data_IF_559718850844
#
_entry.id   IF_559718850844
#
_cell.length_a   1.000
_cell.length_b   1.000
_cell.length_c   1.000
_cell.angle_alpha   90.00
_cell.angle_beta   90.00
_cell.angle_gamma   90.00
#
_symmetry.space_group_name_H-M   'P 1'
#
loop_
_entity.id
_entity.type
_entity.pdbx_description
1 polymer ?
#
# COMPACT_ATOMS: atom_id res chain seq x y z
N UNK A 1 18.56 24.88 -20.05
CA UNK A 1 18.60 24.56 -18.93
C UNK A 1 18.16 24.98 -17.45
N UNK A 2 17.12 24.44 -17.40
CA UNK A 2 16.58 25.56 -16.02
C UNK A 2 17.37 24.92 -14.85
N UNK A 3 17.94 25.52 -14.28
CA UNK A 3 18.83 25.00 -12.92
C UNK A 3 17.87 24.92 -11.85
N UNK A 4 18.48 23.43 -11.35
CA UNK A 4 16.95 22.86 -10.85
C UNK A 4 17.21 23.26 -8.91
N UNK A 5 18.00 24.20 -8.86
CA UNK A 5 17.88 25.05 -7.92
C UNK A 5 17.01 26.01 -7.37
N UNK A 6 16.63 26.48 -8.59
CA UNK A 6 15.09 27.46 -8.01
C UNK A 6 13.85 26.99 -8.13
N UNK A 7 13.69 25.76 -7.92
CA UNK A 7 12.10 25.09 -8.40
C UNK A 7 11.88 25.07 -7.12
N UNK A 8 11.07 25.13 -6.81
CA UNK A 8 10.18 25.22 -5.73
C UNK A 8 10.01 23.73 -4.82
N UNK A 9 10.12 23.40 -3.50
CA UNK A 9 9.84 21.98 -3.26
C UNK A 9 9.15 21.43 -3.75
N UNK A 10 8.78 20.09 -4.04
CA UNK A 10 8.48 18.85 -4.75
C UNK A 10 7.03 18.77 -3.53
N UNK A 11 5.90 19.31 -3.94
CA UNK A 11 4.41 18.84 -3.25
C UNK A 11 4.03 17.57 -3.82
N UNK A 12 3.90 16.27 -2.96
CA UNK A 12 4.08 14.82 -3.11
C UNK A 12 3.23 14.31 -1.89
N UNK A 13 2.35 13.57 -1.89
CA UNK A 13 2.08 12.60 -0.89
C UNK A 13 3.37 11.64 -0.22
N UNK A 14 3.38 11.64 1.33
CA UNK A 14 4.40 10.54 1.59
C UNK A 14 4.27 9.26 1.32
N UNK A 15 5.80 9.16 0.57
CA UNK A 15 5.37 7.50 0.66
C UNK A 15 4.63 6.72 1.55
N UNK A 16 3.97 5.71 1.07
CA UNK A 16 3.14 4.48 2.21
C UNK A 16 2.12 3.90 1.49
N UNK A 17 1.05 3.15 2.50
CA UNK A 17 0.33 2.51 2.02
C UNK A 17 -1.51 3.16 2.19
N UNK A 18 -1.62 3.38 1.32
CA UNK A 18 -3.14 4.38 0.93
C UNK A 18 -4.11 3.43 0.51
N UNK A 19 -5.21 3.79 0.99
CA UNK A 19 -6.59 3.11 0.47
C UNK A 19 -7.52 4.64 -0.34
N UNK A 20 -7.89 3.99 -1.78
CA UNK A 20 -8.86 4.88 -2.06
C UNK A 20 -10.22 4.70 -1.89
N UNK A 21 -11.09 5.95 -1.75
CA UNK A 21 -12.71 5.74 -1.11
C UNK A 21 -13.25 4.66 -1.45
N UNK A 22 -13.20 4.37 -3.48
CA UNK A 22 -13.63 2.49 -3.88
C UNK A 22 -13.23 1.65 -2.95
N UNK A 23 -12.51 1.73 -1.82
CA UNK A 23 -11.98 0.11 -1.49
C UNK A 23 -10.14 -0.20 -2.14
N UNK A 24 -9.86 0.37 -2.89
CA UNK A 24 -8.71 -0.53 -3.57
C UNK A 24 -7.73 -0.50 -2.94
N UNK A 25 -6.33 -0.81 -3.23
CA UNK A 25 -5.24 -0.30 -2.27
C UNK A 25 -4.30 0.10 -3.16
N UNK A 26 -3.35 0.73 -2.43
CA UNK A 26 -2.21 1.58 -3.55
C UNK A 26 -0.83 1.59 -2.39
N UNK A 27 0.20 1.80 -3.44
CA UNK A 27 1.34 2.09 -2.39
C UNK A 27 1.80 3.52 -3.35
N UNK A 28 2.55 4.52 -2.38
CA UNK A 28 2.88 5.50 -2.98
C UNK A 28 4.35 5.21 -2.68
N UNK A 29 5.29 5.41 -3.98
CA UNK A 29 6.50 5.62 -4.01
C UNK A 29 7.44 6.52 -3.01
N UNK A 30 6.84 7.80 -4.08
CA UNK A 30 7.27 8.91 -3.84
C UNK A 30 6.85 10.04 -4.65
N UNK A 31 7.44 10.98 -5.35
CA UNK A 31 7.02 12.20 -5.84
C UNK A 31 7.69 12.15 -6.88
N UNK A 32 7.08 12.33 -7.80
CA UNK A 32 8.05 12.87 -9.66
C UNK A 32 7.65 14.26 -9.65
N UNK A 33 8.23 15.36 -10.23
CA UNK A 33 7.87 16.41 -11.26
C UNK A 33 7.50 16.21 -12.66
N UNK A 34 6.85 16.76 -13.31
CA UNK A 34 6.43 16.74 -14.58
C UNK A 34 7.57 17.84 -15.60
N UNK A 35 7.91 17.04 -16.07
CA UNK A 35 9.19 18.07 -17.03
C UNK A 35 8.65 19.35 -17.69
N UNK A 36 7.42 18.83 -18.59
CA UNK A 36 6.38 20.00 -18.95
C UNK A 36 5.63 21.21 -18.44
N UNK A 37 5.25 20.81 -16.97
CA UNK A 37 4.55 21.36 -16.18
C UNK A 37 5.21 21.95 -15.13
N UNK A 38 6.02 21.68 -14.56
CA UNK A 38 6.94 21.84 -13.25
C UNK A 38 6.06 21.03 -12.06
N UNK A 39 4.44 20.41 -12.36
CA UNK A 39 3.75 20.13 -11.03
C UNK A 39 4.10 19.07 -10.37
N UNK A 40 4.29 18.63 -9.20
CA UNK A 40 3.95 17.50 -8.66
C UNK A 40 3.05 16.53 -8.87
N UNK A 41 4.17 15.35 -8.77
CA UNK A 41 3.06 14.11 -9.19
C UNK A 41 3.52 13.03 -8.57
N UNK A 42 1.74 12.34 -7.59
CA UNK A 42 2.12 11.41 -6.96
C UNK A 42 2.55 10.03 -7.96
N UNK A 43 3.67 9.33 -7.45
CA UNK A 43 4.27 8.21 -8.88
C UNK A 43 3.89 6.64 -7.09
N UNK A 44 2.90 6.10 -8.11
CA UNK A 44 1.75 4.59 -7.01
C UNK A 44 1.71 3.45 -8.18
N UNK A 45 1.74 2.49 -7.62
CA UNK A 45 1.15 1.40 -7.99
C UNK A 45 -0.30 0.82 -7.43
N UNK A 46 -1.08 -0.21 -7.98
CA UNK A 46 -1.91 -0.65 -7.37
C UNK A 46 -1.84 -1.77 -6.73
N UNK A 47 -2.27 -1.95 -5.38
CA UNK A 47 -2.07 -3.32 -4.44
C UNK A 47 -2.97 -4.41 -5.04
N UNK A 48 -3.39 -4.63 -5.80
CA UNK A 48 -4.29 -5.61 -6.33
C UNK A 48 -3.97 -6.15 -8.02
N UNK A 49 -4.63 -6.84 -8.26
CA UNK A 49 -4.62 -7.72 -9.33
C UNK A 49 -3.29 -7.69 -9.96
N UNK A 50 -2.57 -7.25 -11.24
CA UNK A 50 -1.10 -7.48 -11.70
C UNK A 50 -0.44 -6.57 -10.85
N UNK A 51 -0.85 -5.74 -10.24
CA UNK A 51 0.22 -4.75 -8.77
C UNK A 51 0.32 -5.32 -8.25
N UNK A 52 -0.11 -6.78 -7.67
CA UNK A 52 0.58 -7.22 -6.76
C UNK A 52 2.38 -8.04 -6.82
N UNK A 53 2.28 -8.16 -8.21
CA UNK A 53 3.66 -9.03 -8.45
C UNK A 53 4.30 -7.74 -9.04
N UNK A 54 4.27 -6.98 -9.25
CA UNK A 54 5.03 -5.38 -9.57
C UNK A 54 4.38 -4.51 -11.13
N UNK A 55 3.05 -4.90 -10.95
CA UNK A 55 2.74 -4.35 -12.55
C UNK A 55 3.43 -2.46 -12.36
N UNK A 56 2.01 -2.30 -13.41
CA UNK A 56 2.60 -0.75 -14.12
C UNK A 56 2.64 0.36 -12.98
N UNK A 57 3.67 1.11 -13.17
CA UNK A 57 3.51 2.29 -11.84
C UNK A 57 2.78 3.64 -12.95
N UNK A 58 2.18 3.95 -11.72
CA UNK A 58 1.52 5.46 -12.56
C UNK A 58 1.22 6.55 -11.81
N UNK A 59 1.64 8.12 -12.55
CA UNK A 59 1.66 9.50 -11.91
C UNK A 59 0.04 10.12 -11.64
N UNK A 60 0.01 10.81 -10.84
CA UNK A 60 -1.19 11.67 -10.75
C UNK A 60 -0.78 12.86 -10.25
N UNK A 61 -1.50 14.21 -10.69
CA UNK A 61 -1.42 15.61 -9.76
C UNK A 61 -1.13 14.92 -8.52
N UNK A 62 -0.37 16.00 -7.45
CA UNK A 62 -0.45 15.59 -6.27
C UNK A 62 -2.03 16.36 -5.70
N UNK A 63 -1.79 17.57 -5.99
CA UNK A 63 -3.06 17.75 -5.92
C UNK A 63 -4.33 16.93 -6.00
N UNK A 64 -4.48 16.40 -6.83
CA UNK A 64 -5.88 15.26 -7.06
C UNK A 64 -5.88 14.08 -6.29
N UNK A 65 -4.30 13.84 -6.06
CA UNK A 65 -4.15 12.85 -4.84
C UNK A 65 -4.64 13.03 -3.71
N UNK A 66 -4.11 14.10 -2.80
CA UNK A 66 -4.51 14.62 -1.80
C UNK A 66 -5.62 15.31 -1.48
N UNK A 67 -6.59 15.49 -2.67
CA UNK A 67 -8.01 16.00 -2.72
C UNK A 67 -8.92 15.55 -1.63
N UNK A 68 -9.46 16.38 -1.06
CA UNK A 68 -10.93 16.06 -0.37
C UNK A 68 -12.15 16.54 -1.45
N UNK A 69 -13.26 16.02 -1.79
CA UNK A 69 -14.11 16.08 -1.80
C UNK A 69 -15.50 15.28 -1.34
N UNK A 70 -16.86 15.12 -2.54
CA UNK A 70 -17.84 14.25 -2.37
C UNK A 70 -17.45 13.41 -3.01
N UNK A 71 -17.41 12.06 -3.05
CA UNK A 71 -16.88 11.26 -3.35
C UNK A 71 -17.80 9.96 -2.66
N UNK A 72 -18.22 8.69 -3.55
CA UNK A 72 -18.84 8.07 -3.14
C UNK A 72 -20.57 8.13 -1.71
N UNK A 73 -20.90 9.51 -2.36
CA UNK A 73 -22.18 10.40 -1.87
C UNK A 73 -21.71 11.04 -0.39
N UNK A 74 -20.58 11.00 0.05
CA UNK A 74 -20.04 12.06 1.34
C UNK A 74 -18.59 12.41 0.77
N UNK A 75 -18.95 13.53 1.91
CA UNK A 75 -16.96 14.20 1.67
C UNK A 75 -16.09 14.14 2.62
N UNK A 76 -15.21 13.48 1.69
CA UNK A 76 -14.18 12.60 2.11
C UNK A 76 -12.82 12.22 1.25
N UNK A 77 -11.67 12.33 1.49
CA UNK A 77 -10.63 12.18 0.85
C UNK A 77 -10.71 11.21 -0.27
N UNK A 78 -9.81 11.61 -1.45
CA UNK A 78 -9.73 10.53 -2.62
C UNK A 78 -8.95 9.51 -2.16
N UNK A 79 -8.02 9.69 -1.20
CA UNK A 79 -7.03 8.53 -0.74
C UNK A 79 -6.58 8.90 0.72
N UNK A 80 -6.65 8.05 1.97
CA UNK A 80 -6.11 7.82 2.43
C UNK A 80 -4.98 7.12 3.53
N UNK A 81 -4.01 7.59 3.81
CA UNK A 81 -2.72 7.10 3.98
C UNK A 81 -3.22 5.98 5.37
N UNK A 82 -2.69 4.78 5.52
CA UNK A 82 -2.59 3.81 6.97
C UNK A 82 -0.83 3.74 7.19
N UNK A 83 -1.77 3.30 8.35
CA UNK A 83 -0.57 3.04 8.95
C UNK A 83 -0.26 1.43 8.91
N UNK A 84 0.62 0.95 8.05
CA UNK A 84 0.82 -0.68 7.84
C UNK A 84 0.45 -1.45 9.06
N UNK A 85 1.35 -0.98 10.70
CA UNK A 85 0.52 -2.11 11.68
C UNK A 85 -0.60 -1.69 12.38
N UNK A 86 -1.78 -0.57 11.71
CA UNK A 86 -2.91 -0.50 12.17
C UNK A 86 -4.01 -1.09 11.45
N UNK A 87 -3.63 -1.66 10.19
CA UNK A 87 -4.53 -2.26 8.69
C UNK A 87 -4.98 -3.33 9.63
N UNK A 88 -6.65 -3.13 9.81
CA UNK A 88 -7.62 -4.68 9.99
C UNK A 88 -7.42 -5.50 8.99
N UNK A 89 -7.25 -6.86 9.56
CA UNK A 89 -7.29 -8.02 8.52
C UNK A 89 -8.59 -8.84 8.23
N UNK A 90 -9.83 -8.05 7.95
CA UNK A 90 -10.64 -9.21 8.03
C UNK A 90 -10.96 -9.57 6.33
N UNK A 91 -9.80 -9.20 5.26
CA UNK A 91 -10.65 -9.28 3.78
C UNK A 91 -9.15 -9.84 3.21
N UNK A 92 -9.40 -10.54 2.12
CA UNK A 92 -8.08 -10.90 1.27
C UNK A 92 -7.69 -9.75 0.42
N UNK A 93 -8.48 -8.85 0.14
CA UNK A 93 -7.92 -7.78 -0.92
C UNK A 93 -6.97 -7.04 -0.05
N UNK A 94 -7.08 -6.46 1.29
CA UNK A 94 -6.47 -5.81 2.13
C UNK A 94 -4.76 -7.08 2.99
N UNK A 95 -5.38 -8.12 3.08
CA UNK A 95 -4.43 -9.06 3.19
C UNK A 95 -3.09 -9.18 1.96
N UNK A 96 -3.84 -9.75 0.95
CA UNK A 96 -2.60 -9.13 -0.33
C UNK A 96 -2.03 -7.71 -0.49
N UNK A 97 -2.31 -7.31 -0.19
CA UNK A 97 -2.02 -5.34 -0.19
C UNK A 97 -0.91 -5.44 0.51
N UNK A 98 -1.46 -5.75 1.80
CA UNK A 98 -0.15 -5.62 2.88
C UNK A 98 0.90 -6.55 2.82
N UNK A 99 0.99 -8.01 2.26
CA UNK A 99 1.89 -8.52 2.06
C UNK A 99 2.65 -7.53 0.77
N UNK A 100 2.23 -7.38 -0.06
CA UNK A 100 2.64 -6.75 -1.34
C UNK A 100 3.41 -5.77 -1.11
N UNK A 101 2.75 -4.44 -0.21
CA UNK A 101 3.36 -3.36 0.63
C UNK A 101 4.67 -3.58 1.16
N UNK A 102 4.94 -4.83 2.11
CA UNK A 102 5.87 -4.74 3.50
C UNK A 102 6.98 -5.36 2.64
N UNK A 103 6.43 -6.75 1.41
CA UNK A 103 7.60 -6.86 0.54
C UNK A 103 8.26 -6.22 -0.94
N UNK A 104 7.74 -5.28 -0.85
CA UNK A 104 8.05 -4.28 -1.64
C UNK A 104 9.08 -3.19 -1.43
N UNK A 105 8.19 -2.62 -0.20
CA UNK A 105 9.28 -2.09 0.96
C UNK A 105 10.53 -2.38 1.53
N UNK A 106 10.91 -3.47 1.74
CA UNK A 106 11.37 -4.14 2.21
C UNK A 106 13.01 -4.68 1.60
N UNK A 107 12.19 -4.78 0.00
CA UNK A 107 13.38 -5.27 -0.91
C UNK A 107 13.92 -3.34 -1.27
N UNK A 108 12.64 -2.32 -1.81
CA UNK A 108 13.69 -1.18 -1.47
C UNK A 108 14.85 -0.48 -0.95
N UNK A 109 14.54 -1.03 0.87
CA UNK A 109 15.50 -0.59 1.66
C UNK A 109 16.44 -1.69 1.77
N UNK A 110 16.95 -2.79 0.79
CA UNK A 110 17.92 -4.07 0.94
C UNK A 110 17.75 -4.74 1.75
N UNK A 111 16.51 -5.15 2.61
CA UNK A 111 15.95 -5.84 3.49
C UNK A 111 15.15 -7.50 2.65
N UNK A 112 15.27 -7.72 2.20
CA UNK A 112 14.77 -9.10 1.49
C UNK A 112 13.78 -9.92 2.68
N UNK A 113 12.66 -9.28 2.86
CA UNK A 113 11.76 -10.57 4.04
C UNK A 113 12.20 -11.60 3.25
N UNK A 114 11.82 -12.62 2.51
CA UNK A 114 11.66 -13.65 2.27
C UNK A 114 12.85 -14.49 2.87
N UNK A 115 14.32 -13.71 2.62
CA UNK A 115 15.72 -14.43 3.52
C UNK A 115 15.69 -13.87 4.88
N UNK A 116 14.91 -13.13 5.49
CA UNK A 116 14.62 -12.89 6.84
C UNK A 116 13.49 -13.25 7.91
N UNK A 117 12.60 -13.43 6.88
CA UNK A 117 11.21 -14.48 7.91
C UNK A 117 11.09 -15.64 6.98
N UNK A 118 10.32 -16.30 7.49
CA UNK A 118 9.39 -17.32 7.22
C UNK A 118 8.17 -16.67 6.16
N UNK A 119 8.04 -17.55 5.07
CA UNK A 119 6.85 -16.95 4.28
C UNK A 119 5.64 -16.29 5.04
N UNK A 120 4.75 -15.23 4.61
CA UNK A 120 3.55 -15.23 4.80
C UNK A 120 2.77 -16.70 5.17
N UNK A 121 1.67 -16.29 6.11
CA UNK A 121 0.81 -17.63 5.83
C UNK A 121 0.38 -18.08 4.37
N UNK A 122 -0.12 -18.91 4.31
CA UNK A 122 -0.68 -19.36 3.14
C UNK A 122 -2.17 -18.92 3.24
N UNK A 123 -3.00 -18.94 1.77
CA UNK A 123 -3.87 -18.33 1.90
C UNK A 123 -4.60 -20.00 1.61
N UNK A 124 -5.93 -20.03 2.75
CA UNK A 124 -7.00 -21.21 3.16
C UNK A 124 -7.57 -21.90 1.89
N UNK A 125 -7.14 -22.71 1.40
CA UNK A 125 -7.65 -23.25 0.47
C UNK A 125 -9.52 -24.12 -0.17
N UNK A 126 -9.94 -23.81 1.29
CA UNK A 126 -10.91 -24.53 1.56
C UNK A 126 -11.85 -23.57 2.66
N UNK A 127 -13.17 -23.05 2.50
CA UNK A 127 -14.14 -22.72 3.59
C UNK A 127 -15.31 -23.03 3.36
N UNK A 128 -15.67 -23.77 4.46
CA UNK A 128 -17.04 -24.37 4.44
C UNK A 128 -18.08 -23.58 4.54
N UNK A 129 -18.00 -21.89 4.14
CA UNK A 129 -19.25 -21.14 4.33
C UNK A 129 -20.11 -21.24 5.44
N UNK A 130 -19.84 -21.99 6.91
CA UNK A 130 -20.35 -22.63 8.12
C UNK A 130 -20.41 -21.71 9.23
N UNK A 131 -19.65 -20.75 8.94
CA UNK A 131 -19.28 -19.89 10.34
C UNK A 131 -18.58 -20.70 11.50
N UNK A 132 -17.95 -21.75 11.36
CA UNK A 132 -17.52 -22.42 12.10
C UNK A 132 -16.88 -21.82 13.37
N UNK A 133 -17.04 -21.68 14.96
CA UNK A 133 -15.45 -21.83 15.86
C UNK A 133 -14.47 -21.94 15.18
N UNK A 134 -13.47 -21.23 15.17
CA UNK A 134 -12.24 -21.73 14.66
C UNK A 134 -12.14 -21.72 13.19
N UNK A 135 -12.71 -20.54 12.24
CA UNK A 135 -12.50 -20.35 10.75
C UNK A 135 -11.21 -20.64 10.67
N UNK A 136 -10.79 -21.37 9.01
CA UNK A 136 -9.83 -20.93 8.85
C UNK A 136 -9.35 -19.99 7.83
N UNK A 137 -9.66 -18.72 8.02
CA UNK A 137 -10.01 -17.35 7.64
C UNK A 137 -9.57 -16.52 9.09
N UNK A 138 -9.72 -16.96 10.25
CA UNK A 138 -9.48 -16.49 11.33
C UNK A 138 -8.75 -16.36 11.65
N UNK A 139 -8.14 -17.84 11.70
CA UNK A 139 -6.71 -17.95 12.07
C UNK A 139 -5.76 -17.62 10.69
N UNK A 140 -5.91 -18.23 9.42
CA UNK A 140 -4.90 -16.83 7.98
C UNK A 140 -4.79 -15.51 8.93
N UNK A 141 -5.63 -15.08 9.31
CA UNK A 141 -5.41 -13.46 9.42
C UNK A 141 -4.88 -12.97 10.91
N UNK A 142 -5.23 -13.74 11.89
CA UNK A 142 -4.01 -13.51 13.00
C UNK A 142 -2.38 -14.39 12.69
N UNK A 143 -2.63 -15.37 11.68
CA UNK A 143 -1.52 -15.48 11.63
C UNK A 143 -0.45 -14.72 10.59
N UNK A 144 -1.28 -13.75 10.27
CA UNK A 144 -0.67 -12.56 8.79
C UNK A 144 -0.40 -11.49 9.91
N UNK A 145 -1.15 -11.28 10.84
CA UNK A 145 -1.37 -10.33 12.30
C UNK A 145 0.43 -10.56 12.71
N UNK A 146 0.80 -11.17 12.99
CA UNK A 146 2.08 -12.05 13.62
C UNK A 146 3.23 -11.86 12.79
N UNK A 147 2.80 -12.42 11.42
CA UNK A 147 3.83 -12.24 10.19
C UNK A 147 4.15 -10.58 10.00
N UNK A 148 3.10 -10.04 10.04
CA UNK A 148 3.52 -8.61 10.03
C UNK A 148 4.05 -7.67 10.66
N UNK A 149 3.83 -7.89 12.51
CA UNK A 149 4.68 -7.28 13.17
C UNK A 149 6.25 -7.82 13.03
N UNK A 150 6.03 -9.11 12.57
CA UNK A 150 7.63 -9.52 12.22
C UNK A 150 8.40 -8.93 11.51
N UNK A 151 7.53 -8.74 10.11
CA UNK A 151 8.21 -8.26 9.27
C UNK A 151 8.74 -6.33 9.00
N UNK A 152 7.50 -5.71 9.98
CA UNK A 152 7.82 -3.99 10.55
C UNK A 152 9.08 -4.42 11.52
N UNK A 153 9.19 -5.41 12.63
CA UNK A 153 10.29 -5.21 12.89
C UNK A 153 11.89 -5.51 12.70
N UNK A 154 11.72 -6.06 11.34
CA UNK A 154 12.88 -6.29 10.41
C UNK A 154 13.29 -5.19 9.44
N UNK A 155 12.27 -3.82 9.31
CA UNK A 155 12.14 -3.11 8.36
C UNK A 155 12.81 -1.46 9.69
N UNK A 156 13.67 -1.27 9.13
CA UNK A 156 14.52 -0.02 10.06
C UNK A 156 13.23 1.22 9.72
N UNK A 157 13.43 1.70 10.56
CA UNK A 157 12.49 3.29 10.62
C UNK A 157 13.20 4.39 9.77
#
# INVERSE_FOLDING_TARGET
MTDTTDLPPLDAPPPGLYRHYKGGWYEVLGGARCSETLQGMALYRALYGEGLEGGALWVRPAAMFSETGDFGGRRQRRFVRHDPAGVPLADLPTARALIAHLRGLAQRRGTPLDHALRPPPPEPATCCGRGCNGCVWEGFYAALGHWRADALAQLPR
#
